data_IF_692621867001
#
_entry.id   IF_692621867001
#
_cell.length_a   1.000
_cell.length_b   1.000
_cell.length_c   1.000
_cell.angle_alpha   90.00
_cell.angle_beta   90.00
_cell.angle_gamma   90.00
#
_symmetry.space_group_name_H-M   'P 1'
#
loop_
_entity.id
_entity.type
_entity.pdbx_description
1 polymer ?
#
# COMPACT_ATOMS: atom_id res chain seq x y z
N UNK A 1 -17.41 -5.74 20.62
CA UNK A 1 -17.92 -6.28 19.82
C UNK A 1 -17.35 -7.88 20.31
N UNK A 2 -19.21 -8.40 20.45
CA UNK A 2 -18.53 -9.78 20.59
C UNK A 2 -18.28 -11.13 18.62
N UNK A 3 -17.84 -11.99 19.09
CA UNK A 3 -17.24 -12.83 18.01
C UNK A 3 -19.17 -12.96 16.99
N UNK A 4 -19.97 -13.05 17.70
CA UNK A 4 -21.17 -13.68 17.00
C UNK A 4 -21.81 -12.49 16.29
N UNK A 5 -21.65 -11.13 16.70
CA UNK A 5 -21.66 -9.36 16.04
C UNK A 5 -21.02 -9.44 14.55
N UNK A 6 -19.65 -9.70 14.42
CA UNK A 6 -19.03 -9.72 13.38
C UNK A 6 -19.49 -10.15 12.58
N UNK A 7 -20.26 -9.37 11.54
CA UNK A 7 -20.64 -9.41 9.99
C UNK A 7 -19.85 -8.65 8.95
N UNK A 8 -19.98 -9.36 8.10
CA UNK A 8 -19.63 -8.02 6.56
C UNK A 8 -20.56 -6.80 6.39
N UNK A 9 -19.76 -5.83 5.92
CA UNK A 9 -20.25 -4.73 5.68
C UNK A 9 -21.28 -5.21 4.42
N UNK A 10 -23.01 -4.83 4.28
CA UNK A 10 -23.77 -4.71 3.27
C UNK A 10 -23.09 -4.75 1.89
N UNK A 11 -23.10 -5.37 1.01
CA UNK A 11 -22.73 -5.00 -0.69
C UNK A 11 -21.45 -6.02 -0.17
N UNK A 12 -20.65 -6.22 0.90
CA UNK A 12 -19.17 -7.01 0.57
C UNK A 12 -19.12 -8.21 -0.16
N UNK A 13 -20.15 -9.04 -0.15
CA UNK A 13 -20.46 -10.29 -0.63
C UNK A 13 -21.33 -10.57 -1.97
N UNK A 14 -21.23 -10.52 -2.52
CA UNK A 14 -22.58 -11.29 -3.65
C UNK A 14 -22.80 -12.53 -3.28
N UNK A 15 -24.08 -12.80 -4.21
CA UNK A 15 -24.85 -13.49 -3.59
C UNK A 15 -24.40 -14.79 -4.75
N UNK A 16 -23.96 -16.48 -4.12
CA UNK A 16 -23.43 -17.29 -4.51
C UNK A 16 -24.49 -17.79 -5.60
N UNK A 17 -24.12 -17.79 -7.33
CA UNK A 17 -25.22 -18.29 -8.33
C UNK A 17 -24.68 -19.75 -8.02
N UNK A 18 -25.70 -20.62 -8.43
CA UNK A 18 -26.02 -22.02 -8.42
C UNK A 18 -25.72 -22.42 -10.05
N UNK A 19 -25.11 -22.69 -10.83
CA UNK A 19 -24.78 -22.41 -12.01
C UNK A 19 -25.17 -24.11 -12.71
N UNK A 20 -25.76 -24.14 -13.91
CA UNK A 20 -26.33 -25.42 -14.43
C UNK A 20 -27.28 -25.96 -13.61
N UNK A 21 -28.43 -25.25 -13.29
CA UNK A 21 -29.73 -25.60 -12.63
C UNK A 21 -31.30 -25.17 -13.32
N UNK A 22 -30.87 -25.13 -14.41
CA UNK A 22 -32.27 -25.05 -15.53
C UNK A 22 -31.96 -23.87 -15.98
N UNK A 23 -33.09 -23.74 -17.22
CA UNK A 23 -32.70 -22.40 -18.27
C UNK A 23 -33.19 -21.34 -17.60
N UNK A 24 -34.14 -21.31 -16.98
CA UNK A 24 -35.54 -20.35 -16.09
C UNK A 24 -34.11 -19.63 -15.23
N UNK A 25 -33.20 -19.95 -14.71
CA UNK A 25 -31.97 -19.67 -13.86
C UNK A 25 -31.21 -18.83 -14.45
N UNK A 26 -31.38 -18.41 -16.43
CA UNK A 26 -30.17 -17.67 -16.70
C UNK A 26 -29.06 -18.21 -16.71
N UNK A 27 -28.23 -19.05 -16.01
CA UNK A 27 -27.16 -19.94 -16.22
C UNK A 27 -27.25 -21.57 -16.35
N UNK A 28 -28.17 -22.11 -17.21
CA UNK A 28 -28.75 -23.22 -17.03
C UNK A 28 -27.51 -23.65 -18.35
N UNK A 29 -27.34 -24.79 -19.11
CA UNK A 29 -26.76 -25.13 -19.88
C UNK A 29 -25.69 -25.50 -20.05
N UNK A 30 -24.56 -24.22 -20.48
CA UNK A 30 -23.35 -24.19 -20.62
C UNK A 30 -22.97 -23.07 -19.18
N UNK A 31 -23.38 -23.18 -18.74
CA UNK A 31 -23.09 -21.88 -17.05
C UNK A 31 -22.79 -20.83 -17.06
N UNK A 32 -22.95 -20.21 -18.29
CA UNK A 32 -22.32 -18.95 -18.88
C UNK A 32 -20.67 -18.89 -19.59
N UNK A 33 -20.34 -20.30 -19.34
CA UNK A 33 -18.90 -20.20 -19.89
C UNK A 33 -18.86 -20.38 -21.56
N UNK A 34 -20.15 -20.15 -22.45
CA UNK A 34 -20.10 -20.43 -23.68
C UNK A 34 -19.48 -21.77 -24.18
N UNK A 35 -19.86 -21.87 -25.53
CA UNK A 35 -19.73 -23.60 -26.28
C UNK A 35 -18.14 -23.76 -26.68
N UNK A 36 -17.31 -24.48 -26.34
CA UNK A 36 -16.01 -24.78 -27.13
C UNK A 36 -14.66 -24.31 -26.17
N UNK A 37 -13.61 -23.95 -26.49
CA UNK A 37 -12.43 -23.04 -26.10
C UNK A 37 -11.50 -23.46 -24.99
N UNK A 38 -10.66 -23.14 -24.27
CA UNK A 38 -10.00 -23.46 -23.17
C UNK A 38 -10.87 -23.19 -21.91
N UNK A 39 -11.64 -21.86 -21.90
CA UNK A 39 -12.29 -21.21 -20.15
C UNK A 39 -13.04 -22.12 -20.20
N UNK A 40 -14.03 -23.03 -21.01
CA UNK A 40 -15.34 -24.27 -21.22
C UNK A 40 -15.19 -25.14 -20.83
N UNK A 41 -13.75 -25.69 -20.70
CA UNK A 41 -12.99 -27.03 -20.14
C UNK A 41 -13.36 -26.96 -18.72
N UNK A 42 -13.41 -28.69 -18.16
CA UNK A 42 -12.87 -28.55 -16.76
C UNK A 42 -11.35 -28.12 -16.57
N UNK A 43 -11.14 -27.52 -15.16
CA UNK A 43 -9.89 -26.65 -15.20
C UNK A 43 -9.49 -25.88 -16.24
N UNK A 44 -10.28 -25.17 -17.22
CA UNK A 44 -9.67 -23.98 -18.00
C UNK A 44 -9.28 -23.49 -16.94
N UNK A 45 -7.95 -22.90 -18.10
CA UNK A 45 -7.45 -21.77 -16.94
C UNK A 45 -6.88 -20.83 -18.02
N UNK A 46 -6.67 -19.24 -17.98
CA UNK A 46 -6.43 -18.41 -18.81
C UNK A 46 -4.76 -18.08 -18.08
N UNK A 47 -3.99 -18.69 -19.01
CA UNK A 47 -2.70 -18.51 -19.09
C UNK A 47 -2.17 -16.59 -19.17
N UNK A 48 -1.57 -16.44 -17.79
CA UNK A 48 -1.61 -14.69 -17.44
C UNK A 48 -0.36 -14.33 -18.41
N UNK A 49 -0.37 -13.24 -19.06
CA UNK A 49 0.53 -13.12 -19.74
C UNK A 49 1.02 -13.92 -21.04
N UNK A 50 0.22 -14.83 -21.79
CA UNK A 50 0.14 -15.38 -23.06
C UNK A 50 0.20 -14.59 -24.34
N UNK A 51 1.08 -14.68 -24.98
CA UNK A 51 1.17 -13.29 -26.34
C UNK A 51 0.57 -13.98 -27.54
N UNK A 52 0.00 -15.58 -28.03
CA UNK A 52 -0.36 -16.31 -28.65
C UNK A 52 1.30 -17.27 -29.40
N UNK A 53 1.98 -17.16 -28.50
CA UNK A 53 3.34 -17.89 -28.44
C UNK A 53 4.30 -16.96 -28.73
N UNK A 54 3.99 -15.63 -29.06
CA UNK A 54 4.81 -14.50 -29.42
C UNK A 54 5.96 -14.87 -27.70
N UNK A 55 7.20 -14.04 -27.49
CA UNK A 55 7.38 -14.09 -26.04
C UNK A 55 7.25 -13.07 -25.59
N UNK A 56 6.81 -13.33 -24.71
CA UNK A 56 6.10 -12.47 -23.16
C UNK A 56 6.86 -11.44 -22.88
N UNK A 57 6.06 -9.91 -23.12
CA UNK A 57 6.90 -8.67 -22.37
C UNK A 57 7.76 -8.71 -21.47
N UNK A 58 7.68 -9.61 -20.05
CA UNK A 58 8.02 -9.83 -18.94
C UNK A 58 9.57 -11.03 -19.06
N UNK A 59 9.46 -11.49 -20.72
CA UNK A 59 10.50 -12.00 -20.59
C UNK A 59 11.45 -11.51 -21.70
N UNK A 60 10.79 -10.23 -22.84
CA UNK A 60 11.63 -9.63 -23.74
C UNK A 60 12.27 -8.18 -22.92
N UNK A 61 11.51 -8.35 -22.37
CA UNK A 61 12.38 -6.99 -21.36
C UNK A 61 13.47 -7.70 -19.99
N UNK A 62 14.66 -6.88 -20.09
CA UNK A 62 16.13 -7.72 -19.61
C UNK A 62 15.87 -7.14 -18.02
N UNK A 63 16.25 -8.19 -17.35
CA UNK A 63 16.16 -7.55 -15.92
C UNK A 63 17.43 -6.65 -15.68
N UNK A 64 16.54 -6.38 -14.68
CA UNK A 64 17.59 -4.75 -14.24
C UNK A 64 17.63 -4.77 -12.55
N UNK A 65 18.39 -4.18 -12.18
CA UNK A 65 18.53 -3.63 -10.12
C UNK A 65 18.48 -4.80 -9.91
N UNK A 66 18.84 -4.66 -8.46
CA UNK A 66 18.38 -5.71 -7.46
C UNK A 66 17.08 -5.14 -6.28
N UNK A 67 17.04 -5.82 -5.67
CA UNK A 67 15.77 -5.56 -4.52
C UNK A 67 16.34 -5.11 -3.09
N UNK A 68 16.81 -4.23 -2.56
CA UNK A 68 17.39 -3.62 -1.31
C UNK A 68 16.50 -4.33 -0.17
N UNK A 69 17.02 -5.30 0.68
CA UNK A 69 16.94 -5.82 1.68
C UNK A 69 16.36 -4.88 2.64
N UNK A 70 17.18 -3.30 2.83
CA UNK A 70 17.08 -2.57 3.96
C UNK A 70 16.25 -2.09 3.71
N UNK A 71 15.79 -1.47 2.46
CA UNK A 71 14.19 -0.46 2.05
C UNK A 71 13.26 -0.53 3.26
N UNK A 72 12.81 -1.80 3.78
CA UNK A 72 11.90 -1.98 4.54
C UNK A 72 11.80 -1.74 6.07
N UNK A 73 13.10 -1.42 6.48
CA UNK A 73 13.40 -0.34 7.63
C UNK A 73 13.68 0.81 7.36
N UNK A 74 13.82 1.65 6.54
CA UNK A 74 13.92 2.98 6.34
C UNK A 74 12.55 3.53 5.55
N UNK A 75 11.75 4.44 6.17
CA UNK A 75 10.62 5.50 5.81
C UNK A 75 11.27 6.98 5.23
N UNK A 76 10.50 7.07 4.85
CA UNK A 76 10.78 8.59 3.76
C UNK A 76 9.31 9.60 4.62
N UNK A 77 9.61 10.40 5.11
CA UNK A 77 8.11 11.51 5.61
C UNK A 77 8.17 12.46 4.97
N UNK A 78 7.02 12.98 4.70
CA UNK A 78 6.87 14.31 4.05
C UNK A 78 6.08 15.40 5.29
N UNK A 79 6.47 16.64 4.65
CA UNK A 79 5.79 17.66 5.74
C UNK A 79 4.53 17.57 5.81
N UNK A 80 3.92 17.62 4.62
CA UNK A 80 2.63 17.85 4.12
C UNK A 80 2.07 16.67 5.59
N UNK A 81 2.79 15.37 5.63
CA UNK A 81 2.04 14.08 6.18
C UNK A 81 2.10 14.61 8.20
N UNK A 82 3.10 15.26 8.21
CA UNK A 82 3.38 15.57 9.69
C UNK A 82 2.44 16.80 9.49
N UNK A 83 2.16 17.97 8.77
CA UNK A 83 0.87 18.91 9.43
C UNK A 83 -0.41 18.36 9.55
N UNK A 84 -0.41 17.01 9.21
CA UNK A 84 -1.89 16.19 9.56
C UNK A 84 -2.16 15.65 10.65
N UNK A 85 -1.38 15.44 11.48
CA UNK A 85 -1.03 14.93 12.59
C UNK A 85 -1.06 16.20 13.81
N UNK A 86 -1.58 15.68 15.03
CA UNK A 86 -2.10 16.21 16.29
C UNK A 86 -1.51 16.22 17.21
N UNK A 87 -0.29 15.37 16.66
CA UNK A 87 1.04 15.78 17.60
C UNK A 87 1.97 16.77 17.90
N UNK A 88 1.88 17.88 18.71
CA UNK A 88 3.42 18.50 18.74
C UNK A 88 5.30 17.47 19.17
N UNK A 89 4.83 16.49 19.72
CA UNK A 89 6.44 15.84 19.53
C UNK A 89 6.14 14.65 18.45
N UNK A 90 7.02 14.59 17.32
CA UNK A 90 7.41 13.67 16.21
C UNK A 90 8.74 12.71 16.77
N UNK A 91 8.30 11.46 16.69
CA UNK A 91 9.08 10.65 17.19
C UNK A 91 8.92 9.26 16.12
N UNK A 92 9.74 8.21 15.74
CA UNK A 92 8.98 7.38 15.30
C UNK A 92 8.33 6.41 16.06
N UNK A 93 7.53 6.28 17.04
CA UNK A 93 6.76 5.87 17.33
C UNK A 93 5.23 6.47 17.26
N UNK A 94 5.24 7.79 17.27
CA UNK A 94 4.32 8.48 16.85
C UNK A 94 3.78 8.09 15.85
N UNK A 95 4.87 8.26 14.69
CA UNK A 95 4.75 7.71 13.40
C UNK A 95 4.05 6.94 13.27
N UNK A 96 4.18 5.52 14.32
CA UNK A 96 3.80 4.40 13.68
C UNK A 96 2.47 4.48 14.48
N UNK A 97 2.41 4.75 15.20
CA UNK A 97 0.69 5.03 15.73
C UNK A 97 0.04 5.61 14.34
N UNK A 98 0.36 6.94 14.06
CA UNK A 98 -0.43 7.09 13.16
C UNK A 98 -0.48 6.71 11.54
N UNK A 99 0.11 5.63 11.74
CA UNK A 99 0.26 4.61 10.25
C UNK A 99 1.21 5.48 9.03
N UNK A 100 1.85 6.12 9.35
CA UNK A 100 2.57 7.35 8.52
C UNK A 100 3.86 6.90 8.05
N UNK A 101 4.40 5.79 9.04
CA UNK A 101 5.79 5.09 8.90
C UNK A 101 5.01 3.38 9.19
N UNK A 102 5.51 2.14 8.02
CA UNK A 102 5.40 0.83 8.76
C UNK A 102 5.66 0.67 9.83
N UNK A 103 5.06 -0.71 10.64
CA UNK A 103 5.80 -1.13 11.65
C UNK A 103 7.34 -1.42 12.05
N UNK A 104 7.61 -2.23 10.54
CA UNK A 104 8.81 -2.59 10.24
C UNK A 104 10.01 -1.22 10.41
N UNK A 105 9.90 -0.41 10.08
CA UNK A 105 10.80 0.77 10.28
C UNK A 105 11.73 0.79 11.54
N UNK A 106 12.31 0.71 11.15
CA UNK A 106 13.58 1.41 12.05
C UNK A 106 14.32 2.70 12.40
N UNK A 107 13.87 3.35 10.97
CA UNK A 107 14.57 4.39 10.50
C UNK A 107 13.40 5.29 9.96
N UNK A 108 13.47 6.30 10.37
CA UNK A 108 12.60 7.61 9.47
C UNK A 108 13.19 8.93 9.06
N UNK A 109 12.92 9.67 7.76
CA UNK A 109 13.74 10.28 7.38
C UNK A 109 12.89 11.64 7.13
N UNK A 110 12.06 12.86 6.95
CA UNK A 110 11.90 13.85 7.07
C UNK A 110 12.21 14.80 5.88
N UNK A 111 11.27 14.54 4.79
CA UNK A 111 12.26 15.50 3.34
C UNK A 111 11.33 16.93 3.63
N UNK A 112 11.68 18.05 2.84
CA UNK A 112 11.13 18.58 2.27
C UNK A 112 10.13 18.88 1.11
N UNK A 113 8.65 18.21 1.41
CA UNK A 113 7.63 17.86 0.41
C UNK A 113 5.93 18.24 1.19
N UNK A 114 5.42 19.59 0.69
CA UNK A 114 4.58 20.01 0.94
C UNK A 114 4.59 21.45 2.18
N UNK A 115 3.65 21.80 3.24
CA UNK A 115 4.11 22.96 3.32
C UNK A 115 3.65 22.50 5.12
N UNK A 116 4.15 23.28 6.14
CA UNK A 116 4.05 22.89 7.63
C UNK A 116 4.09 24.88 7.69
N UNK A 117 2.92 24.58 8.29
CA UNK A 117 2.40 26.04 8.99
C UNK A 117 2.35 25.60 10.74
N UNK A 118 2.36 24.52 11.57
CA UNK A 118 2.31 24.68 12.73
C UNK A 118 4.35 24.26 13.28
N UNK A 119 3.98 24.90 14.70
CA UNK A 119 5.16 24.46 15.71
C UNK A 119 5.23 23.09 15.58
N UNK A 120 6.29 21.98 15.24
CA UNK A 120 6.39 20.71 15.60
C UNK A 120 8.01 20.70 16.75
N UNK A 121 8.18 19.44 17.53
CA UNK A 121 9.81 19.24 17.88
C UNK A 121 10.04 17.80 17.66
N UNK A 122 10.58 17.92 16.24
CA UNK A 122 11.17 16.35 15.84
C UNK A 122 12.38 16.04 16.94
N UNK A 123 12.18 14.76 17.26
CA UNK A 123 13.01 13.65 18.43
C UNK A 123 13.63 12.26 17.33
N UNK A 124 15.04 12.37 17.25
CA UNK A 124 15.43 10.58 16.90
C UNK A 124 15.46 11.10 15.45
N UNK A 125 15.22 11.57 14.47
CA UNK A 125 14.92 11.04 13.31
C UNK A 125 15.52 12.34 12.18
N UNK A 126 16.53 11.54 11.13
CA UNK A 126 16.69 12.20 10.21
C UNK A 126 15.85 13.59 9.42
N UNK A 127 16.52 14.16 9.11
CA UNK A 127 15.76 15.47 8.95
C UNK A 127 16.65 16.17 7.67
N UNK A 128 16.04 16.51 6.14
CA UNK A 128 17.43 16.79 5.22
C UNK A 128 16.98 18.43 5.11
N UNK A 129 18.27 18.92 5.21
CA UNK A 129 18.42 20.25 5.42
C UNK A 129 17.38 21.32 4.95
N UNK A 130 16.84 21.13 3.54
CA UNK A 130 15.62 21.55 3.59
C UNK A 130 14.28 21.59 4.25
N UNK A 131 14.13 20.34 5.02
CA UNK A 131 13.16 20.20 5.76
C UNK A 131 13.41 20.84 7.33
N UNK A 132 14.43 20.80 7.95
CA UNK A 132 15.06 21.57 8.85
C UNK A 132 14.81 22.91 8.84
N UNK A 133 15.12 23.46 7.66
CA UNK A 133 14.85 24.73 7.70
C UNK A 133 13.38 25.25 7.89
N UNK A 134 12.72 24.97 7.09
CA UNK A 134 11.17 25.16 7.32
C UNK A 134 10.37 24.67 8.83
N UNK A 135 11.00 23.31 9.14
CA UNK A 135 10.70 23.33 10.43
C UNK A 135 11.06 24.38 11.47
N UNK A 136 12.51 24.74 11.04
CA UNK A 136 12.73 26.18 12.23
C UNK A 136 11.84 27.21 12.15
N UNK A 137 11.52 27.86 10.45
CA UNK A 137 11.06 29.22 10.17
C UNK A 137 9.49 28.74 10.66
N UNK A 138 9.41 27.52 10.99
CA UNK A 138 7.86 27.41 11.78
C UNK A 138 7.55 27.37 13.21
N UNK A 139 8.87 27.92 13.65
CA UNK A 139 8.84 27.84 15.02
C UNK A 139 9.46 26.28 15.92
N UNK A 140 9.69 25.79 15.24
CA UNK A 140 9.71 23.97 15.60
C UNK A 140 10.89 23.89 15.88
N UNK A 141 11.55 22.77 17.13
CA UNK A 141 12.69 22.30 17.09
C UNK A 141 13.02 20.89 16.26
N UNK A 142 14.57 20.35 16.28
CA UNK A 142 15.31 19.30 15.18
C UNK A 142 16.10 18.94 16.40
N UNK A 143 15.67 18.13 16.94
CA UNK A 143 16.61 17.40 18.03
C UNK A 143 16.98 16.42 17.16
N UNK A 144 18.37 16.10 16.47
CA UNK A 144 18.86 15.35 15.19
C UNK A 144 19.21 14.01 15.86
N UNK A 145 18.54 12.78 15.61
CA UNK A 145 19.74 11.96 15.99
C UNK A 145 20.98 11.64 15.72
N UNK A 146 21.89 11.60 16.35
CA UNK A 146 23.56 11.06 15.61
C UNK A 146 23.15 10.43 14.93
N UNK A 147 23.89 10.56 13.79
CA UNK A 147 23.87 9.65 12.45
C UNK A 147 24.85 8.72 13.27
N UNK A 148 24.15 7.14 13.06
CA UNK A 148 24.48 6.00 13.32
C UNK A 148 24.87 4.88 11.84
#
# INVERSE_FOLDING_TARGET
MRLNTIKASPGSKSVRHRVGRGIGSGWGKTAGRGHKGQKSRSGGFHKVGFEGGQMPLHRRLPKRGFTSLTRRYVATVRLSQIQRLDAEEIDLMTLKHAGIVPTLAQYARIVKTGELSRRVKVRGLGVSAGAKAVIEAAGGSVDAAVDA
#
